data_IF_923549207208
#
_entry.id   IF_923549207208
#
_cell.length_a   1.000
_cell.length_b   1.000
_cell.length_c   1.000
_cell.angle_alpha   90.00
_cell.angle_beta   90.00
_cell.angle_gamma   90.00
#
_symmetry.space_group_name_H-M   'P 1'
#
loop_
_entity.id
_entity.type
_entity.pdbx_description
1 polymer ?
#
# COMPACT_ATOMS: atom_id res chain seq x y z
N UNK A 1 -27.97 34.93 -23.49
CA UNK A 1 -26.91 35.34 -22.13
C UNK A 1 -26.70 33.75 -21.61
N UNK A 2 -26.51 32.90 -21.91
CA UNK A 2 -26.71 30.99 -21.11
C UNK A 2 -24.82 30.95 -21.80
N UNK A 3 -24.22 30.58 -20.38
CA UNK A 3 -23.26 29.65 -20.43
C UNK A 3 -21.65 30.45 -19.83
N UNK A 4 -22.19 30.71 -18.37
CA UNK A 4 -21.23 31.32 -17.19
C UNK A 4 -21.48 30.43 -16.27
N UNK A 5 -22.45 29.61 -16.17
CA UNK A 5 -22.62 28.73 -14.83
C UNK A 5 -22.13 27.23 -14.70
N UNK A 6 -21.65 26.59 -15.62
CA UNK A 6 -21.13 25.67 -15.15
C UNK A 6 -19.52 25.28 -15.40
N UNK A 7 -18.79 25.81 -15.58
CA UNK A 7 -17.06 25.74 -15.17
C UNK A 7 -16.95 25.98 -14.15
N UNK A 8 -17.22 26.99 -13.18
CA UNK A 8 -17.61 27.43 -11.51
C UNK A 8 -17.75 26.19 -10.87
N UNK A 9 -18.58 25.40 -11.00
CA UNK A 9 -19.11 24.49 -10.37
C UNK A 9 -18.62 22.95 -10.51
N UNK A 10 -17.68 23.00 -12.25
CA UNK A 10 -16.80 21.59 -12.32
C UNK A 10 -15.60 21.90 -11.59
N UNK A 11 -14.92 23.44 -11.68
CA UNK A 11 -13.57 23.07 -11.54
C UNK A 11 -13.91 23.50 -9.41
N UNK A 12 -15.17 23.84 -8.83
CA UNK A 12 -15.51 24.16 -7.57
C UNK A 12 -15.38 22.76 -6.73
N UNK A 13 -16.55 22.05 -7.20
CA UNK A 13 -16.41 20.26 -6.98
C UNK A 13 -14.98 19.87 -6.18
N UNK A 14 -14.44 19.68 -6.99
CA UNK A 14 -12.99 18.72 -6.37
C UNK A 14 -11.88 20.04 -5.69
N UNK A 15 -12.38 21.39 -5.93
CA UNK A 15 -11.34 22.12 -4.49
C UNK A 15 -12.26 22.37 -3.55
N UNK A 16 -13.45 21.68 -2.90
CA UNK A 16 -14.08 21.55 -2.19
C UNK A 16 -13.37 19.67 -1.48
N UNK A 17 -13.90 19.27 -2.48
CA UNK A 17 -13.40 17.40 -2.19
C UNK A 17 -11.89 17.62 -1.43
N UNK A 18 -11.11 18.57 -1.87
CA UNK A 18 -9.67 18.76 -1.51
C UNK A 18 -9.58 19.19 0.10
N UNK A 19 -10.52 20.43 -0.03
CA UNK A 19 -10.56 20.86 1.38
C UNK A 19 -11.08 20.23 2.47
N UNK A 20 -12.06 19.49 1.86
CA UNK A 20 -12.91 18.25 3.23
C UNK A 20 -12.07 17.05 3.19
N UNK A 21 -11.29 16.40 2.97
CA UNK A 21 -10.34 15.67 2.75
C UNK A 21 -9.41 15.55 3.83
N UNK A 22 -8.64 17.25 3.57
CA UNK A 22 -7.49 17.63 4.71
C UNK A 22 -8.40 17.79 6.23
N UNK A 23 -9.28 18.40 6.36
CA UNK A 23 -10.43 18.67 6.80
C UNK A 23 -10.44 17.28 8.06
N UNK A 24 -10.70 15.81 7.17
CA UNK A 24 -10.59 14.63 8.06
C UNK A 24 -9.30 14.43 8.23
N UNK A 25 -8.58 13.91 7.57
CA UNK A 25 -7.24 13.74 7.88
C UNK A 25 -6.55 14.54 9.00
N UNK A 26 -7.04 15.76 9.14
CA UNK A 26 -7.07 16.56 10.42
C UNK A 26 -7.75 16.16 11.88
N UNK A 27 -9.01 15.55 11.49
CA UNK A 27 -9.52 15.00 12.38
C UNK A 27 -9.52 13.73 13.31
N UNK A 28 -8.61 12.59 11.93
CA UNK A 28 -8.17 11.51 12.23
C UNK A 28 -7.46 11.43 13.58
N UNK A 29 -7.50 10.39 14.49
CA UNK A 29 -6.34 10.37 15.76
C UNK A 29 -5.46 9.86 15.09
N UNK A 30 -4.15 10.82 14.93
CA UNK A 30 -2.49 10.07 14.49
C UNK A 30 -2.29 9.05 15.51
N UNK A 31 -1.73 8.01 14.56
CA UNK A 31 -0.60 6.86 15.82
C UNK A 31 0.44 7.57 16.37
N UNK A 32 0.40 7.56 17.28
CA UNK A 32 1.83 7.74 18.70
C UNK A 32 3.01 7.04 18.29
N UNK A 33 4.20 7.64 17.99
CA UNK A 33 5.10 7.13 18.78
C UNK A 33 5.65 5.35 18.94
N UNK A 34 5.01 5.09 19.99
CA UNK A 34 4.92 3.93 20.79
C UNK A 34 3.87 2.50 19.34
N UNK A 35 2.70 3.30 19.41
CA UNK A 35 1.97 2.10 18.47
C UNK A 35 2.40 2.03 16.81
N UNK A 36 2.78 3.23 16.32
CA UNK A 36 3.89 2.73 15.37
C UNK A 36 4.67 1.69 15.49
N UNK A 37 5.86 2.07 16.06
CA UNK A 37 6.90 1.04 16.47
C UNK A 37 6.39 -0.30 16.83
N UNK A 38 5.26 -0.87 17.35
CA UNK A 38 4.49 -1.80 17.50
C UNK A 38 4.10 -2.43 16.45
N UNK A 39 3.28 -1.58 15.87
CA UNK A 39 2.97 -2.37 14.13
C UNK A 39 4.02 -2.47 13.14
N UNK A 40 4.73 -1.54 13.20
CA UNK A 40 6.31 -1.79 12.30
C UNK A 40 6.82 -2.58 13.01
N UNK A 41 7.28 -3.42 14.07
CA UNK A 41 7.75 -4.62 14.35
C UNK A 41 6.92 -5.93 13.92
N UNK A 42 5.67 -5.57 14.40
CA UNK A 42 4.91 -7.09 13.77
C UNK A 42 5.22 -7.14 12.47
N UNK A 43 4.53 -6.09 11.69
CA UNK A 43 4.81 -5.88 10.05
C UNK A 43 6.19 -6.88 9.50
N UNK A 44 7.23 -5.79 10.57
CA UNK A 44 8.64 -6.62 9.82
C UNK A 44 9.08 -7.87 9.96
N UNK A 45 8.66 -8.38 11.50
CA UNK A 45 8.78 -9.55 11.68
C UNK A 45 7.60 -10.82 10.91
N UNK A 46 6.30 -10.36 9.96
CA UNK A 46 5.33 -11.04 9.29
C UNK A 46 6.22 -10.70 7.65
N UNK A 47 6.90 -9.91 7.28
CA UNK A 47 7.45 -9.55 6.34
C UNK A 47 8.77 -10.45 5.81
N UNK A 48 9.60 -10.33 7.21
CA UNK A 48 10.90 -11.42 7.35
C UNK A 48 10.17 -13.02 6.83
N UNK A 49 9.62 -13.26 7.52
CA UNK A 49 9.00 -14.87 7.83
C UNK A 49 8.05 -15.23 6.22
N UNK A 50 7.63 -14.46 5.81
CA UNK A 50 7.01 -14.54 3.98
C UNK A 50 7.84 -14.49 3.08
N UNK A 51 8.79 -13.48 3.03
CA UNK A 51 10.04 -13.03 2.39
C UNK A 51 11.12 -14.07 2.18
N UNK A 52 11.28 -14.49 3.60
CA UNK A 52 12.56 -15.80 3.70
C UNK A 52 11.80 -16.92 3.53
N UNK A 53 10.20 -17.15 3.90
CA UNK A 53 10.17 -18.43 3.82
C UNK A 53 10.26 -19.18 2.00
N UNK A 54 9.71 -17.94 1.59
CA UNK A 54 9.66 -17.74 -0.11
C UNK A 54 10.69 -17.77 -1.05
N UNK A 55 12.37 -17.18 0.02
CA UNK A 55 13.17 -17.56 -1.29
C UNK A 55 13.72 -18.81 -0.82
N UNK A 56 13.62 -19.34 0.32
CA UNK A 56 14.43 -20.77 0.77
C UNK A 56 12.89 -21.88 -0.27
N UNK A 57 11.95 -21.94 -0.60
CA UNK A 57 10.79 -22.21 -1.34
C UNK A 57 11.72 -22.51 -2.77
N UNK A 58 11.83 -21.13 -3.24
CA UNK A 58 12.51 -21.15 -4.93
C UNK A 58 13.80 -21.80 -4.89
N UNK A 59 14.63 -21.29 -3.93
CA UNK A 59 16.29 -22.08 -3.68
C UNK A 59 16.17 -23.51 -3.92
N UNK A 60 14.74 -24.25 -3.45
CA UNK A 60 15.18 -25.40 -2.84
C UNK A 60 14.33 -26.13 -4.93
N UNK A 61 13.69 -25.16 -4.99
CA UNK A 61 12.33 -25.59 -6.15
C UNK A 61 13.61 -25.41 -7.74
N UNK A 62 14.51 -24.80 -7.66
CA UNK A 62 15.63 -24.48 -9.16
C UNK A 62 16.32 -25.90 -9.39
N UNK A 63 16.74 -26.66 -8.22
CA UNK A 63 17.64 -27.47 -8.56
C UNK A 63 16.93 -28.50 -8.72
N UNK A 64 15.95 -28.56 -8.13
CA UNK A 64 14.82 -29.86 -7.99
C UNK A 64 14.59 -30.22 -9.91
N UNK A 65 14.00 -28.95 -10.17
CA UNK A 65 13.36 -28.94 -11.42
C UNK A 65 14.64 -29.35 -12.70
N UNK A 66 15.87 -28.70 -12.06
CA UNK A 66 17.03 -28.67 -13.21
C UNK A 66 17.03 -30.51 -13.45
N UNK A 67 17.29 -30.78 -12.38
CA UNK A 67 17.61 -32.65 -12.06
C UNK A 67 16.51 -32.95 -13.06
N UNK A 68 14.70 -32.77 -12.49
CA UNK A 68 13.74 -33.68 -13.45
C UNK A 68 14.10 -32.82 -15.04
N UNK A 69 13.97 -31.94 -15.42
CA UNK A 69 14.16 -31.72 -17.04
C UNK A 69 15.34 -31.78 -17.86
N UNK A 70 16.44 -31.83 -17.23
CA UNK A 70 17.52 -31.94 -17.75
C UNK A 70 18.07 -33.49 -17.81
N UNK A 71 17.07 -34.34 -17.07
CA UNK A 71 17.10 -35.56 -16.80
C UNK A 71 16.69 -36.44 -18.62
N UNK A 72 16.53 -35.36 -19.24
CA UNK A 72 15.41 -36.20 -20.95
C UNK A 72 16.61 -35.70 -21.54
#
# INVERSE_FOLDING_TARGET
>A
MENQGEENIFISVPKNLVKDSIWLINKCTKPNKKEYQQIVFAVSLGFLIMGFSGYFVKLVHIPITNIIVGGA
#
